data_IF_410913230966
#
_entry.id   IF_410913230966
#
_cell.length_a   1.000
_cell.length_b   1.000
_cell.length_c   1.000
_cell.angle_alpha   90.00
_cell.angle_beta   90.00
_cell.angle_gamma   90.00
#
_symmetry.space_group_name_H-M   'P 1'
#
loop_
_entity.id
_entity.type
_entity.pdbx_description
1 polymer ?
#
# COMPACT_ATOMS: atom_id res chain seq x y z
N UNK A 1 -13.86 6.67 12.48
CA UNK A 1 -13.22 5.54 11.91
C UNK A 1 -12.81 5.66 10.57
N UNK A 2 -11.75 6.04 9.36
CA UNK A 2 -11.83 6.48 8.49
C UNK A 2 -10.80 5.05 7.44
N UNK A 3 -10.98 3.85 8.31
CA UNK A 3 -10.27 2.94 7.55
C UNK A 3 -11.45 2.32 6.59
N UNK A 4 -11.33 1.92 5.97
CA UNK A 4 -12.42 0.95 4.78
C UNK A 4 -11.66 0.28 4.20
N UNK A 5 -12.38 -1.27 4.32
CA UNK A 5 -12.10 -2.64 3.61
C UNK A 5 -12.77 -2.91 2.97
N UNK A 6 -12.26 -3.74 1.71
CA UNK A 6 -13.03 -3.64 0.60
C UNK A 6 -12.28 -5.51 0.41
N UNK A 7 -13.11 -6.81 0.88
CA UNK A 7 -12.78 -8.27 0.44
C UNK A 7 -13.02 -8.34 -0.91
N UNK A 8 -11.62 -8.90 -1.51
CA UNK A 8 -11.96 -9.52 -2.82
C UNK A 8 -12.17 -8.49 -3.85
N UNK A 9 -11.36 -7.32 -3.56
CA UNK A 9 -11.25 -6.53 -4.56
C UNK A 9 -11.15 -5.89 -5.94
N UNK A 10 -9.64 -7.11 -5.97
CA UNK A 10 -8.63 -7.63 -6.90
C UNK A 10 -9.24 -8.82 -6.95
N UNK A 11 -9.10 -9.23 -8.27
CA UNK A 11 -9.72 -10.91 -8.47
C UNK A 11 -7.91 -11.66 -7.99
N UNK A 12 -8.49 -12.92 -7.60
CA UNK A 12 -7.41 -13.81 -6.88
C UNK A 12 -5.99 -13.97 -8.25
N UNK A 13 -7.03 -14.48 -9.36
CA UNK A 13 -5.76 -14.69 -10.63
C UNK A 13 -5.08 -13.61 -10.85
N UNK A 14 -5.68 -12.41 -10.73
CA UNK A 14 -4.61 -11.10 -10.86
C UNK A 14 -3.87 -11.10 -9.72
N UNK A 15 -4.25 -11.02 -8.49
CA UNK A 15 -3.31 -11.40 -7.64
C UNK A 15 -1.76 -11.94 -7.48
N UNK A 16 -1.98 -13.12 -8.07
CA UNK A 16 -1.22 -14.10 -8.41
C UNK A 16 -0.69 -13.94 -10.04
N UNK A 17 -0.68 -13.34 -10.61
CA UNK A 17 -0.25 -12.82 -11.93
C UNK A 17 0.36 -11.68 -11.50
N UNK A 18 0.07 -10.44 -10.20
CA UNK A 18 1.16 -9.56 -9.88
C UNK A 18 2.49 -10.17 -9.10
N UNK A 19 1.96 -11.29 -8.32
CA UNK A 19 3.46 -12.28 -7.77
C UNK A 19 4.28 -12.37 -8.52
N UNK A 20 3.89 -13.33 -9.69
CA UNK A 20 4.53 -14.12 -10.64
C UNK A 20 5.31 -13.25 -11.61
N UNK A 21 4.75 -12.15 -11.88
CA UNK A 21 6.18 -11.10 -12.39
C UNK A 21 6.76 -10.48 -11.52
N UNK A 22 6.00 -10.25 -10.21
CA UNK A 22 7.36 -9.93 -9.33
C UNK A 22 8.68 -10.57 -8.72
N UNK A 23 7.90 -11.75 -9.00
CA UNK A 23 9.11 -13.18 -8.66
C UNK A 23 9.92 -13.25 -10.33
N UNK A 24 9.88 -12.98 -11.17
CA UNK A 24 10.43 -13.02 -12.21
C UNK A 24 11.48 -11.67 -12.66
N UNK A 25 10.82 -10.23 -12.41
CA UNK A 25 11.67 -9.24 -12.63
C UNK A 25 13.00 -9.60 -12.02
N UNK A 26 13.76 -8.66 -13.08
CA UNK A 26 14.88 -8.00 -12.76
C UNK A 26 15.31 -7.11 -11.41
N UNK A 27 14.22 -6.21 -11.64
CA UNK A 27 13.88 -4.72 -10.62
C UNK A 27 13.90 -4.77 -9.61
N UNK A 28 13.97 -5.93 -8.52
CA UNK A 28 13.58 -5.89 -7.83
C UNK A 28 15.03 -5.50 -6.51
N UNK A 29 14.22 -4.38 -5.56
CA UNK A 29 15.79 -3.97 -4.92
C UNK A 29 14.97 -3.86 -3.62
N UNK A 30 16.01 -3.97 -2.83
CA UNK A 30 16.17 -3.61 -0.89
C UNK A 30 14.67 -2.42 -0.61
N UNK A 31 13.66 -2.72 0.21
CA UNK A 31 12.76 -1.78 0.63
C UNK A 31 13.75 -0.88 1.35
N UNK A 32 13.41 0.29 1.04
CA UNK A 32 14.03 1.86 1.48
C UNK A 32 13.28 2.74 2.16
N UNK A 33 13.51 3.21 3.33
CA UNK A 33 12.95 4.24 4.23
C UNK A 33 13.63 5.45 3.34
N UNK A 34 13.07 7.14 3.60
CA UNK A 34 13.37 8.05 3.34
C UNK A 34 13.17 8.88 4.87
N UNK A 35 13.92 10.03 5.18
CA UNK A 35 13.63 10.57 6.78
C UNK A 35 13.28 11.99 6.47
N UNK A 36 12.79 12.35 7.22
CA UNK A 36 12.02 13.82 6.71
C UNK A 36 12.57 15.17 6.19
N UNK A 37 13.50 14.86 5.55
CA UNK A 37 14.56 15.50 4.05
C UNK A 37 14.59 15.00 3.34
N UNK A 38 13.68 13.45 3.21
CA UNK A 38 13.49 12.52 2.07
C UNK A 38 15.48 12.07 1.29
N UNK A 39 16.20 11.65 2.38
CA UNK A 39 17.32 11.75 2.44
C UNK A 39 16.96 9.53 2.77
N UNK A 40 17.63 8.68 1.64
CA UNK A 40 17.61 7.60 2.09
C UNK A 40 18.69 6.37 3.38
N UNK A 41 17.62 6.06 4.17
CA UNK A 41 18.27 6.02 5.62
C UNK A 41 19.19 4.79 5.40
N UNK A 42 20.68 4.87 5.17
CA UNK A 42 21.41 3.41 4.98
C UNK A 42 20.93 2.29 6.20
N UNK A 43 20.71 2.57 7.05
CA UNK A 43 19.89 1.20 7.81
C UNK A 43 18.70 1.42 8.50
N UNK A 44 17.72 0.96 7.41
CA UNK A 44 16.31 1.19 7.60
C UNK A 44 16.07 -0.40 7.81
N UNK A 45 16.99 -1.28 7.56
CA UNK A 45 16.38 -2.76 8.04
C UNK A 45 15.97 -2.70 9.50
N UNK A 46 16.21 -2.12 10.91
CA UNK A 46 15.42 -2.62 11.69
C UNK A 46 14.16 -1.09 11.84
N UNK A 47 13.68 -0.89 11.12
CA UNK A 47 12.55 0.06 10.57
C UNK A 47 11.98 -0.45 9.71
N UNK A 48 12.41 -0.94 8.52
CA UNK A 48 11.52 -1.92 7.77
C UNK A 48 12.61 -3.34 7.00
N UNK A 49 11.87 -3.84 6.48
CA UNK A 49 12.73 -5.15 6.09
C UNK A 49 11.75 -5.61 4.87
N UNK A 50 12.08 -5.25 2.95
CA UNK A 50 11.27 -5.85 2.27
C UNK A 50 12.64 -6.14 1.57
N UNK A 51 11.85 -6.84 0.17
CA UNK A 51 12.05 -6.53 -1.37
C UNK A 51 11.10 -6.21 -2.18
N UNK A 52 11.10 -4.97 -2.75
CA UNK A 52 10.18 -3.58 -3.89
C UNK A 52 10.33 -3.58 -5.40
N UNK A 53 9.30 -3.19 -5.63
CA UNK A 53 9.40 -3.07 -7.05
C UNK A 53 8.73 -1.71 -6.99
N UNK A 54 8.93 -0.05 -7.40
CA UNK A 54 8.16 0.58 -7.93
C UNK A 54 8.06 0.50 -9.17
N UNK A 55 6.93 1.15 -9.96
CA UNK A 55 6.23 1.35 -10.73
C UNK A 55 5.58 2.85 -10.73
N UNK A 56 6.18 3.50 -11.87
CA UNK A 56 5.15 5.02 -12.13
C UNK A 56 3.90 4.55 -13.01
N UNK A 57 2.73 5.77 -12.13
CA UNK A 57 1.49 5.09 -12.75
C UNK A 57 1.26 5.76 -14.32
N UNK A 58 2.43 6.30 -14.69
CA UNK A 58 2.44 6.78 -16.63
C UNK A 58 2.95 5.46 -17.03
N UNK A 59 3.46 4.29 -16.22
CA UNK A 59 3.92 3.30 -17.01
C UNK A 59 2.71 1.73 -17.72
N UNK A 60 1.59 2.57 -17.98
CA UNK A 60 -0.28 1.83 -18.16
C UNK A 60 0.97 1.04 -19.87
N UNK A 61 1.60 1.58 -20.41
CA UNK A 61 1.51 0.79 -21.79
C UNK A 61 2.94 0.33 -21.62
N UNK A 62 3.99 -0.51 -20.74
CA UNK A 62 4.47 -0.78 -20.26
C UNK A 62 4.09 -2.59 -20.81
N UNK A 63 4.97 -3.08 -21.26
CA UNK A 63 4.66 -4.74 -21.97
C UNK A 63 4.25 -5.35 -21.04
N UNK A 64 4.77 -5.30 -19.86
CA UNK A 64 4.53 -6.52 -18.75
C UNK A 64 3.85 -5.40 -17.55
N UNK A 65 3.67 -4.79 -17.34
CA UNK A 65 3.36 -4.24 -16.30
C UNK A 65 1.67 -3.31 -16.79
N UNK A 66 1.46 -2.91 -18.07
CA UNK A 66 0.71 -1.85 -18.15
C UNK A 66 -0.79 -2.55 -17.96
N UNK A 67 -0.96 -3.89 -18.55
CA UNK A 67 -2.33 -4.51 -17.97
C UNK A 67 -2.68 -4.16 -16.56
N UNK A 68 -1.76 -4.80 -15.76
CA UNK A 68 -1.81 -5.16 -14.41
C UNK A 68 -2.35 -4.10 -14.09
N UNK A 69 -1.26 -2.93 -14.34
CA UNK A 69 -1.60 -1.50 -13.85
C UNK A 69 -2.77 -0.64 -13.89
N UNK A 70 -3.03 -1.14 -15.33
CA UNK A 70 -4.39 -0.81 -15.14
C UNK A 70 -5.89 -1.18 -14.98
N UNK A 71 -5.72 -2.60 -14.40
CA UNK A 71 -6.40 -3.35 -13.42
C UNK A 71 -6.48 -2.82 -12.32
N UNK A 72 -5.35 -2.67 -11.35
CA UNK A 72 -4.88 -2.24 -10.27
C UNK A 72 -5.29 -0.92 -9.76
N UNK A 73 -5.19 0.30 -11.09
CA UNK A 73 -5.56 1.56 -11.19
C UNK A 73 -6.82 1.81 -10.91
N UNK A 74 -7.78 0.86 -11.67
CA UNK A 74 -9.50 0.58 -11.63
C UNK A 74 -10.02 0.00 -10.15
N UNK A 75 -9.01 -0.54 -10.19
CA UNK A 75 -9.62 -1.34 -8.57
C UNK A 75 -9.48 -0.54 -7.65
N UNK A 76 -8.47 0.22 -7.19
CA UNK A 76 -8.28 1.48 -6.37
C UNK A 76 -9.46 2.70 -6.54
N UNK A 77 -9.78 3.12 -7.66
CA UNK A 77 -10.56 3.79 -8.01
C UNK A 77 -12.27 3.61 -7.60
N UNK A 78 -12.72 2.45 -8.22
CA UNK A 78 -13.79 1.79 -7.52
C UNK A 78 -14.02 1.91 -6.29
N UNK A 79 -12.57 1.42 -5.74
CA UNK A 79 -12.77 1.59 -3.54
C UNK A 79 -12.35 2.70 -3.32
N UNK A 80 -12.34 3.91 -3.99
CA UNK A 80 -12.59 5.09 -3.59
C UNK A 80 -13.64 5.79 -3.75
N UNK A 81 -14.38 5.35 -4.66
CA UNK A 81 -15.63 5.41 -4.98
C UNK A 81 -16.20 4.65 -3.39
N UNK A 82 -16.07 3.99 -3.62
CA UNK A 82 -16.90 3.24 -2.37
C UNK A 82 -16.51 3.83 -0.62
N UNK A 83 -15.28 4.28 -0.99
CA UNK A 83 -14.98 4.99 0.52
C UNK A 83 -15.41 6.66 0.68
N UNK A 84 -15.91 6.99 -0.35
CA UNK A 84 -16.13 8.13 -0.71
C UNK A 84 -17.96 8.10 0.05
N UNK A 85 -18.56 7.26 -0.68
CA UNK A 85 -19.83 6.56 -0.37
C UNK A 85 -20.10 6.61 1.11
N UNK A 86 -19.36 5.26 1.54
CA UNK A 86 -19.39 5.37 2.94
C UNK A 86 -18.91 6.49 3.75
N UNK A 87 -17.92 7.49 3.32
CA UNK A 87 -17.94 8.50 4.50
C UNK A 87 -17.60 10.02 3.85
N UNK A 88 -19.28 9.98 3.27
CA UNK A 88 -19.42 11.15 2.39
C UNK A 88 -19.78 12.34 3.03
N UNK A 89 -20.48 12.34 4.26
CA UNK A 89 -20.16 13.36 4.95
C UNK A 89 -19.37 14.31 5.05
N UNK A 90 -18.33 13.68 5.43
CA UNK A 90 -16.86 14.08 5.97
C UNK A 90 -16.00 14.49 4.51
N UNK A 91 -16.46 13.66 3.26
CA UNK A 91 -15.41 14.14 2.07
C UNK A 91 -16.32 14.80 0.97
N UNK A 92 -17.48 15.22 1.42
CA UNK A 92 -18.42 16.17 0.52
C UNK A 92 -17.72 17.23 -0.38
N UNK A 93 -16.99 18.40 0.41
CA UNK A 93 -16.37 19.24 -0.05
C UNK A 93 -14.41 18.69 -0.25
N UNK A 94 -14.19 17.77 -0.35
CA UNK A 94 -13.24 17.52 -0.48
C UNK A 94 -12.88 17.63 -1.96
N UNK A 95 -11.86 18.35 -2.99
CA UNK A 95 -11.17 18.09 -4.09
C UNK A 95 -11.05 16.55 -4.65
N UNK A 96 -11.69 16.43 -6.14
CA UNK A 96 -10.90 14.99 -6.33
C UNK A 96 -9.48 14.58 -5.77
N UNK A 97 -9.56 13.48 -6.31
CA UNK A 97 -7.83 12.34 -5.08
C UNK A 97 -7.83 11.80 -6.82
N UNK A 98 -6.65 11.87 -7.06
CA UNK A 98 -5.71 11.14 -7.72
C UNK A 98 -4.49 10.07 -7.30
N UNK A 99 -4.01 8.89 -7.73
CA UNK A 99 -3.05 8.55 -7.58
C UNK A 99 -1.93 9.21 -7.82
N UNK A 100 -0.87 9.00 -6.88
CA UNK A 100 0.15 10.17 -6.95
C UNK A 100 1.13 9.31 -6.53
N UNK A 101 2.78 9.89 -7.03
CA UNK A 101 3.89 8.95 -6.81
C UNK A 101 3.84 7.96 -7.59
N UNK A 102 4.89 6.74 -6.76
CA UNK A 102 4.85 5.40 -7.23
C UNK A 102 3.70 4.37 -6.40
N UNK A 103 3.87 3.45 -7.37
CA UNK A 103 2.95 1.93 -6.91
C UNK A 103 4.11 1.16 -6.77
N UNK A 104 3.87 0.48 -5.42
CA UNK A 104 4.86 -0.29 -4.72
C UNK A 104 4.32 -1.51 -4.59
N UNK A 105 5.02 -2.65 -5.23
CA UNK A 105 4.74 -4.04 -5.17
C UNK A 105 5.88 -4.64 -4.04
N UNK A 106 5.28 -5.16 -3.04
CA UNK A 106 6.42 -5.18 -1.71
C UNK A 106 6.18 -6.88 -1.33
N UNK A 107 7.47 -7.58 -1.26
CA UNK A 107 7.45 -8.95 -0.78
C UNK A 107 8.24 -8.66 0.92
N UNK A 108 7.53 -9.35 1.74
CA UNK A 108 7.98 -9.46 3.02
C UNK A 108 8.16 -10.74 3.21
N UNK A 109 9.60 -11.56 2.94
CA UNK A 109 10.18 -12.95 3.84
C UNK A 109 9.69 -12.95 5.10
N UNK A 110 9.48 -14.52 5.56
CA UNK A 110 9.37 -14.69 7.15
C UNK A 110 9.95 -13.83 8.43
N UNK A 111 9.46 -13.21 9.53
CA UNK A 111 10.19 -12.11 9.69
C UNK A 111 10.16 -10.84 9.31
N UNK A 112 9.85 -10.78 7.99
CA UNK A 112 10.36 -9.15 7.45
C UNK A 112 9.00 -8.28 7.92
N UNK A 113 9.34 -6.81 8.18
CA UNK A 113 8.26 -6.00 8.06
C UNK A 113 8.33 -4.50 7.62
N UNK A 114 7.49 -4.19 8.10
CA UNK A 114 7.45 -2.37 8.56
C UNK A 114 7.10 -2.31 9.74
N UNK A 115 8.36 -2.45 11.01
CA UNK A 115 8.25 -2.87 12.45
C UNK A 115 8.04 -1.43 13.37
N UNK A 116 8.79 -0.63 12.61
CA UNK A 116 7.68 0.96 13.06
C UNK A 116 6.70 1.41 12.46
N UNK A 117 5.75 2.02 14.09
CA UNK A 117 4.85 2.86 13.77
C UNK A 117 4.95 4.34 12.88
N UNK A 118 3.93 4.91 11.92
CA UNK A 118 4.48 5.59 11.09
C UNK A 118 3.12 5.96 10.05
N UNK A 119 2.90 7.62 10.15
CA UNK A 119 2.68 8.04 9.11
C UNK A 119 3.26 8.30 7.57
N UNK A 120 2.21 8.63 6.87
CA UNK A 120 2.81 8.71 5.16
C UNK A 120 3.08 9.54 4.76
N UNK A 121 2.47 11.27 5.43
CA UNK A 121 2.65 12.26 5.04
C UNK A 121 3.33 13.25 6.18
N UNK A 122 4.01 12.84 6.56
CA UNK A 122 5.03 13.50 7.82
C UNK A 122 6.25 14.28 7.47
N UNK A 123 6.65 14.20 6.52
CA UNK A 123 7.73 15.47 5.55
C UNK A 123 7.47 15.89 4.48
N UNK A 124 8.17 16.58 4.65
CA UNK A 124 8.09 17.75 3.20
C UNK A 124 8.08 17.00 1.83
N UNK A 125 8.64 15.83 1.58
CA UNK A 125 8.52 14.86 0.41
C UNK A 125 7.06 14.45 0.32
N UNK A 126 6.42 14.19 1.66
CA UNK A 126 5.28 13.29 1.43
C UNK A 126 3.87 14.08 1.87
N UNK A 127 3.81 15.37 2.50
CA UNK A 127 2.76 16.13 2.87
C UNK A 127 1.83 16.16 1.55
N UNK A 128 1.60 16.19 0.46
CA UNK A 128 0.62 15.66 -0.27
C UNK A 128 -0.22 14.91 -0.41
N UNK A 129 0.01 13.37 0.39
CA UNK A 129 -0.54 12.33 0.03
C UNK A 129 -1.11 12.85 1.57
N UNK A 130 -2.38 12.19 1.10
CA UNK A 130 -4.16 12.69 1.59
C UNK A 130 -4.59 10.86 2.49
N UNK A 131 -4.49 10.31 1.47
CA UNK A 131 -5.09 8.82 1.65
C UNK A 131 -3.80 7.83 1.13
N UNK A 132 -4.03 6.53 2.28
CA UNK A 132 -3.10 5.77 1.32
C UNK A 132 -4.01 4.58 1.21
N UNK A 133 -3.62 3.79 -0.22
CA UNK A 133 -4.40 2.10 0.18
C UNK A 133 -3.67 1.27 -0.56
N UNK A 134 -4.01 0.02 0.30
CA UNK A 134 -2.93 -1.32 -0.02
C UNK A 134 -3.77 -2.17 -0.66
N UNK A 135 -3.40 -3.30 -1.18
CA UNK A 135 -4.09 -4.35 -1.37
C UNK A 135 -3.08 -5.34 -1.09
N UNK A 136 -3.73 -6.62 -0.10
CA UNK A 136 -3.20 -7.97 -0.02
C UNK A 136 -3.29 -8.70 -1.31
N UNK A 137 -1.98 -9.30 -1.81
CA UNK A 137 -1.69 -10.19 -2.38
C UNK A 137 -1.80 -11.67 -2.26
N UNK A 138 -1.52 -11.99 -1.41
CA UNK A 138 -2.29 -13.39 -0.81
C UNK A 138 -2.66 -13.39 0.71
N UNK A 139 -3.27 -14.59 1.40
CA UNK A 139 -3.67 -14.95 2.57
C UNK A 139 -2.35 -15.19 3.24
N UNK A 140 -2.13 -14.39 4.28
CA UNK A 140 -1.40 -14.42 5.62
C UNK A 140 -2.51 -15.42 6.92
N UNK A 141 -2.43 -16.07 6.89
CA UNK A 141 -2.30 -16.58 8.76
C UNK A 141 -1.64 -16.99 9.87
N UNK A 142 -0.66 -16.62 9.46
CA UNK A 142 0.44 -16.45 10.83
C UNK A 142 0.92 -14.96 10.99
N UNK A 143 0.46 -14.15 11.88
CA UNK A 143 0.82 -12.81 11.62
C UNK A 143 0.43 -12.28 10.29
N UNK A 144 1.24 -10.93 9.71
CA UNK A 144 1.30 -10.17 8.77
C UNK A 144 0.52 -9.42 8.67
N UNK A 145 -0.63 -8.67 9.98
CA UNK A 145 -1.73 -8.57 9.86
C UNK A 145 -0.92 -6.62 9.33
N UNK A 146 -1.81 -5.77 9.22
CA UNK A 146 -1.58 -4.11 9.29
C UNK A 146 -2.37 -3.28 10.67
N UNK A 147 -1.55 -3.54 11.70
CA UNK A 147 -1.96 -2.40 12.75
C UNK A 147 -2.07 -1.18 13.04
N UNK A 148 -3.20 -0.73 13.37
CA UNK A 148 -3.56 0.75 13.72
C UNK A 148 -4.00 1.12 14.76
N UNK A 149 -2.52 1.75 15.41
CA UNK A 149 -2.02 2.43 16.72
C UNK A 149 -3.20 2.98 17.69
N UNK A 150 -3.71 3.75 16.96
CA UNK A 150 -5.11 4.77 18.13
C UNK A 150 -5.98 3.54 17.97
N UNK A 151 -6.28 3.19 16.55
CA UNK A 151 -7.82 2.85 16.20
C UNK A 151 -8.03 1.30 16.86
N UNK A 152 -6.88 0.64 17.07
CA UNK A 152 -6.68 -0.67 17.58
C UNK A 152 -7.44 -2.25 16.93
N UNK A 153 -7.12 -1.25 15.43
CA UNK A 153 -7.10 -2.24 14.34
C UNK A 153 -6.11 -2.72 14.21
N UNK A 154 -6.38 -4.69 13.51
CA UNK A 154 -5.62 -5.02 12.98
C UNK A 154 -6.36 -5.74 11.52
N UNK A 155 -5.80 -5.33 10.48
CA UNK A 155 -6.26 -5.89 9.08
C UNK A 155 -5.38 -7.07 8.72
N UNK A 156 -6.05 -8.17 8.73
CA UNK A 156 -5.21 -9.77 8.18
C UNK A 156 -5.40 -9.28 6.95
N UNK A 157 -3.97 -9.81 6.29
CA UNK A 157 -3.65 -10.08 4.85
C UNK A 157 -4.80 -11.26 4.42
N UNK A 158 -5.64 -11.32 3.29
CA UNK A 158 -6.83 -11.81 2.61
C UNK A 158 -6.16 -11.50 1.44
N UNK A 159 -6.20 -12.51 0.61
CA UNK A 159 -5.78 -12.37 -1.17
C UNK A 159 -7.28 -11.49 -1.51
N UNK A 160 -6.60 -10.35 -2.33
CA UNK A 160 -7.74 -9.48 -3.04
C UNK A 160 -8.14 -8.12 -1.54
N UNK A 161 -7.77 -8.00 -0.95
CA UNK A 161 -8.60 -7.27 0.15
C UNK A 161 -7.59 -5.89 -0.41
N UNK A 162 -8.50 -4.87 -0.76
CA UNK A 162 -8.18 -3.75 -0.78
C UNK A 162 -8.14 -2.91 0.57
N UNK A 163 -7.44 -1.83 1.04
CA UNK A 163 -7.50 -1.23 2.36
C UNK A 163 -7.24 0.30 2.07
N UNK A 164 -8.10 1.35 2.62
CA UNK A 164 -8.26 2.65 2.18
C UNK A 164 -7.99 3.33 3.58
N UNK A 165 -6.97 4.42 4.18
CA UNK A 165 -7.00 5.26 5.46
C UNK A 165 -6.90 6.21 4.77
N UNK A 166 -6.51 7.34 6.11
CA UNK A 166 -5.71 8.80 6.04
C UNK A 166 -4.32 8.23 5.96
N UNK A 167 -3.84 9.34 5.13
CA UNK A 167 -2.44 9.68 5.19
C UNK A 167 -1.77 9.97 6.77
N UNK A 168 -2.36 10.54 7.31
CA UNK A 168 -1.99 11.57 8.40
C UNK A 168 -1.60 10.31 9.45
N UNK A 169 -0.98 11.78 10.53
CA UNK A 169 -0.80 11.07 12.01
C UNK A 169 -1.76 10.68 12.86
N UNK A 170 -3.03 10.40 12.61
CA UNK A 170 -4.28 10.01 13.51
C UNK A 170 -4.36 8.36 12.98
N UNK A 171 -3.46 8.27 12.10
CA UNK A 171 -3.72 6.61 11.78
C UNK A 171 -2.35 6.03 11.59
N UNK A 172 -1.31 6.33 12.43
CA UNK A 172 -0.24 5.71 12.69
C UNK A 172 -0.09 3.77 12.90
N UNK A 173 0.22 3.68 11.40
CA UNK A 173 -0.28 1.76 11.79
C UNK A 173 1.67 1.33 11.45
N UNK A 174 1.68 0.16 11.47
CA UNK A 174 2.54 -0.55 11.26
C UNK A 174 2.31 -2.13 10.48
N UNK A 175 3.79 -2.74 9.76
CA UNK A 175 3.13 -4.03 9.74
C UNK A 175 3.69 -5.26 10.08
N UNK A 176 3.09 -6.17 10.86
CA UNK A 176 3.72 -7.05 11.37
C UNK A 176 4.24 -8.09 10.83
N UNK A 177 5.36 -8.80 11.06
CA UNK A 177 6.02 -9.96 10.55
C UNK A 177 4.84 -10.67 10.85
N UNK A 178 5.29 -11.88 9.66
CA UNK A 178 4.53 -13.14 9.93
C UNK A 178 5.88 -14.10 10.24
N UNK A 179 6.15 -15.04 10.80
CA UNK A 179 6.93 -15.42 11.40
C UNK A 179 7.35 -16.55 10.16
N UNK A 180 6.41 -17.53 9.89
CA UNK A 180 6.78 -18.55 9.05
C UNK A 180 6.17 -18.22 7.37
N UNK A 181 5.47 -17.46 7.47
CA UNK A 181 4.77 -16.98 5.96
C UNK A 181 5.04 -15.84 5.06
N UNK A 182 4.98 -16.09 3.77
CA UNK A 182 5.73 -14.61 2.80
C UNK A 182 4.48 -13.81 3.11
N UNK A 183 4.50 -12.51 2.78
CA UNK A 183 3.39 -11.61 2.87
C UNK A 183 3.73 -10.61 1.32
N UNK A 184 2.44 -10.30 0.62
CA UNK A 184 3.06 -9.65 -0.72
C UNK A 184 1.80 -8.71 -0.72
N UNK A 185 1.77 -7.53 -1.01
CA UNK A 185 1.39 -6.19 -0.73
C UNK A 185 1.53 -5.48 -2.19
N UNK A 186 0.86 -4.79 -2.28
CA UNK A 186 0.67 -3.26 -3.39
C UNK A 186 0.37 -2.30 -3.06
N UNK A 187 1.11 -1.38 -2.56
CA UNK A 187 0.69 -0.50 -2.26
C UNK A 187 0.77 1.24 -2.71
N UNK A 188 0.34 2.08 -2.21
CA UNK A 188 0.08 3.93 -3.13
C UNK A 188 -0.41 4.69 -2.44
N UNK A 189 -0.65 5.88 -2.86
CA UNK A 189 -1.19 7.33 -2.30
C UNK A 189 -2.38 7.77 -3.36
N UNK A 190 -3.06 8.60 -2.37
CA UNK A 190 -3.58 9.56 -3.37
C UNK A 190 -3.80 10.83 -2.85
N UNK A 191 -3.27 11.79 -3.98
CA UNK A 191 -3.06 13.29 -3.69
C UNK A 191 -4.29 14.26 -3.60
N UNK A 192 -4.47 15.24 -3.69
CA UNK A 192 -5.68 16.05 -4.25
C UNK A 192 -5.16 16.44 -5.70
N UNK A 193 -6.35 15.89 -6.50
CA UNK A 193 -6.35 16.64 -7.73
C UNK A 193 -5.42 17.75 -8.00
N UNK A 194 -4.47 18.28 -8.84
CA UNK A 194 -4.19 19.77 -8.84
C UNK A 194 -5.16 20.17 -10.15
#
# INVERSE_FOLDING_TARGET
MFIFTKEVALKPEICREVINQFEKSPHKNPGFISDSEGRILNDASKIKKSTDISLHPEQLSDPIWGDLLRTIVDTVYFGLRDYKIRYGQALYNLPDLEICQLINIQRYLPNEGFYEYHAENISDNNKERVLVWMIYLNDVTDGGETEFLFQRIFERPTEGKLVIWPADWTHFHRGIPSPTQTKYIITGWLSFKK
#
